data_IF_549908481114
#
_entry.id   IF_549908481114
#
_cell.length_a   1.000
_cell.length_b   1.000
_cell.length_c   1.000
_cell.angle_alpha   90.00
_cell.angle_beta   90.00
_cell.angle_gamma   90.00
#
_symmetry.space_group_name_H-M   'P 1'
#
loop_
_entity.id
_entity.type
_entity.pdbx_description
1 polymer ?
#
# COMPACT_ATOMS: atom_id res chain seq x y z
N UNK A 1 -31.97 37.60 -1.70
CA UNK A 1 -31.23 36.74 -3.06
C UNK A 1 -29.33 36.68 -3.10
N UNK A 2 -29.03 37.01 -1.35
CA UNK A 2 -28.16 37.12 -0.74
C UNK A 2 -27.87 35.81 0.37
N UNK A 3 -29.19 35.32 0.74
CA UNK A 3 -28.84 34.38 1.86
C UNK A 3 -28.37 32.86 1.36
N UNK A 4 -28.96 32.54 0.60
CA UNK A 4 -28.98 31.17 -0.80
C UNK A 4 -27.09 30.67 -0.52
N UNK A 5 -26.28 31.47 -1.15
CA UNK A 5 -24.94 31.92 -1.67
C UNK A 5 -24.32 31.86 -0.35
N UNK A 6 -24.96 31.81 0.70
CA UNK A 6 -24.07 32.50 1.88
C UNK A 6 -24.09 30.50 2.59
N UNK A 7 -25.31 30.30 2.85
CA UNK A 7 -25.28 28.65 2.89
C UNK A 7 -24.74 27.66 2.14
N UNK A 8 -24.45 28.00 0.65
CA UNK A 8 -23.57 26.83 0.08
C UNK A 8 -22.37 27.14 0.08
N UNK A 9 -21.52 28.06 0.62
CA UNK A 9 -20.31 29.12 1.43
C UNK A 9 -20.53 28.01 2.29
N UNK A 10 -21.13 27.98 3.57
CA UNK A 10 -20.77 27.57 4.65
C UNK A 10 -21.07 25.83 4.65
N UNK A 11 -21.70 25.36 3.58
CA UNK A 11 -21.85 23.88 3.13
C UNK A 11 -20.48 23.64 2.41
N UNK A 12 -19.70 24.17 1.83
CA UNK A 12 -18.57 23.83 1.56
C UNK A 12 -17.26 24.07 2.53
N UNK A 13 -17.13 24.63 3.27
CA UNK A 13 -15.91 24.89 4.61
C UNK A 13 -16.15 23.80 5.67
N UNK A 14 -17.39 23.19 5.37
CA UNK A 14 -17.42 21.93 6.72
C UNK A 14 -17.74 20.54 6.60
N UNK A 15 -16.53 19.93 5.15
CA UNK A 15 -16.04 18.91 5.40
C UNK A 15 -14.61 18.76 5.79
N UNK A 16 -14.80 18.90 7.30
CA UNK A 16 -13.82 18.86 8.38
C UNK A 16 -13.25 17.15 7.69
N UNK A 17 -12.20 17.50 6.95
CA UNK A 17 -11.19 16.39 6.71
C UNK A 17 -11.01 15.49 8.13
N UNK A 18 -11.57 14.14 8.13
CA UNK A 18 -11.60 13.13 8.92
C UNK A 18 -10.14 12.81 8.42
N UNK A 19 -9.10 12.76 8.79
CA UNK A 19 -8.02 12.74 8.92
C UNK A 19 -7.49 11.26 10.05
N UNK A 20 -6.93 10.20 9.95
CA UNK A 20 -6.69 9.31 11.21
C UNK A 20 -6.60 9.99 12.31
N UNK A 21 -6.96 9.82 13.70
CA UNK A 21 -6.95 9.78 14.60
C UNK A 21 -5.51 9.93 15.13
N UNK A 22 -5.33 8.24 14.35
CA UNK A 22 -3.59 8.70 14.86
C UNK A 22 -2.55 9.50 14.17
N UNK A 23 -2.88 9.80 12.92
CA UNK A 23 -1.64 11.06 12.27
C UNK A 23 -1.97 11.98 13.62
N UNK A 24 -3.20 12.94 14.34
CA UNK A 24 -2.84 13.81 14.68
C UNK A 24 -2.11 13.70 15.94
N UNK A 25 -2.00 12.31 16.73
CA UNK A 25 -1.81 12.25 17.71
C UNK A 25 -0.05 11.93 18.06
N UNK A 26 0.53 11.86 16.48
CA UNK A 26 2.01 12.29 16.32
C UNK A 26 2.68 13.48 16.40
N UNK A 27 3.93 13.32 17.72
CA UNK A 27 4.68 14.89 17.57
C UNK A 27 4.87 15.04 16.08
N UNK A 28 4.54 16.45 16.54
CA UNK A 28 4.24 17.34 15.06
C UNK A 28 5.30 16.66 13.85
N UNK A 29 4.63 15.93 12.90
CA UNK A 29 5.09 16.11 11.63
C UNK A 29 4.49 17.11 11.02
N UNK A 30 4.93 18.76 11.38
CA UNK A 30 4.79 19.77 10.93
C UNK A 30 5.77 19.79 9.78
N UNK A 31 5.31 19.88 8.52
CA UNK A 31 6.13 20.20 7.00
C UNK A 31 7.20 20.80 7.50
N UNK A 32 8.35 20.43 6.15
CA UNK A 32 8.24 20.38 4.61
C UNK A 32 8.97 19.27 4.50
N UNK A 33 9.54 18.40 2.94
CA UNK A 33 9.99 17.46 2.69
C UNK A 33 10.35 16.71 3.92
N UNK A 34 10.70 15.36 3.45
CA UNK A 34 11.55 14.54 3.62
C UNK A 34 12.82 15.05 3.94
N UNK A 35 13.58 15.87 5.33
CA UNK A 35 14.26 16.08 5.50
C UNK A 35 14.88 16.52 6.87
N UNK A 36 13.99 15.97 7.70
CA UNK A 36 14.26 16.06 9.46
C UNK A 36 13.94 14.98 10.72
N UNK A 37 13.15 14.17 9.73
CA UNK A 37 13.29 13.04 10.64
C UNK A 37 13.90 11.91 10.82
N UNK A 38 15.07 11.90 12.10
CA UNK A 38 15.79 10.89 11.94
C UNK A 38 15.69 9.57 11.87
N UNK A 39 16.85 8.52 11.99
CA UNK A 39 16.43 7.11 11.68
C UNK A 39 15.43 6.63 13.02
N UNK A 40 16.16 7.30 14.34
CA UNK A 40 15.66 6.66 15.28
C UNK A 40 14.80 7.13 15.78
N UNK A 41 13.90 8.58 15.24
CA UNK A 41 12.50 8.68 15.73
C UNK A 41 11.89 8.02 14.09
N UNK A 42 11.98 7.74 13.24
CA UNK A 42 11.25 7.14 12.14
C UNK A 42 11.10 5.73 13.19
N UNK A 43 12.36 5.10 13.39
CA UNK A 43 11.86 3.45 14.18
C UNK A 43 11.27 3.43 15.51
N UNK A 44 11.10 4.76 16.27
CA UNK A 44 10.37 4.76 17.57
C UNK A 44 8.91 4.80 17.00
N UNK A 45 8.72 6.26 15.66
CA UNK A 45 6.77 5.58 15.15
C UNK A 45 6.91 4.39 14.92
N UNK A 46 7.33 3.67 14.18
CA UNK A 46 7.24 2.34 13.54
C UNK A 46 6.72 1.00 14.61
N UNK A 47 7.87 1.58 15.58
CA UNK A 47 7.47 0.50 17.05
C UNK A 47 6.50 1.20 17.74
N UNK A 48 5.79 1.98 17.57
CA UNK A 48 5.03 2.80 18.26
C UNK A 48 3.63 2.25 17.91
N UNK A 49 3.37 2.26 16.55
CA UNK A 49 2.25 1.88 15.20
C UNK A 49 2.11 0.30 15.79
N UNK A 50 3.22 -0.29 15.77
CA UNK A 50 3.18 -2.23 16.00
C UNK A 50 3.08 -2.06 17.78
N UNK A 51 3.21 -1.59 18.82
CA UNK A 51 2.90 -1.24 19.87
C UNK A 51 1.22 -1.53 19.84
N UNK A 52 0.80 -0.34 19.32
CA UNK A 52 -0.73 -0.41 19.66
C UNK A 52 -1.66 -1.65 18.35
N UNK A 53 -1.11 -1.74 17.45
CA UNK A 53 -1.59 -2.99 16.81
C UNK A 53 -2.04 -3.14 15.62
N UNK A 54 -2.77 -4.38 14.97
CA UNK A 54 -3.67 -4.24 13.84
C UNK A 54 -4.44 -3.00 13.75
N UNK A 55 -4.80 -2.57 14.62
CA UNK A 55 -5.93 -1.64 14.72
C UNK A 55 -5.21 -0.35 14.03
N UNK A 56 -4.22 0.30 14.88
CA UNK A 56 -3.49 1.54 14.05
C UNK A 56 -3.40 1.50 12.52
N UNK A 57 -2.59 0.02 11.92
CA UNK A 57 -2.60 0.01 10.77
C UNK A 57 -3.60 -0.04 9.69
N UNK A 58 -4.28 -0.32 10.18
CA UNK A 58 -5.93 -0.27 9.54
C UNK A 58 -6.61 1.31 9.53
N UNK A 59 -6.41 1.83 10.61
CA UNK A 59 -6.65 3.12 10.77
C UNK A 59 -6.20 4.42 9.39
N UNK A 60 -4.45 4.30 9.98
CA UNK A 60 -3.72 4.63 8.30
C UNK A 60 -4.51 4.40 6.84
N UNK A 61 -4.35 2.42 6.84
CA UNK A 61 -5.37 2.77 5.70
C UNK A 61 -6.48 3.20 5.51
N UNK A 62 -7.27 3.22 6.24
CA UNK A 62 -8.73 4.19 6.45
C UNK A 62 -8.60 5.79 5.85
N UNK A 63 -7.21 6.41 6.25
CA UNK A 63 -7.27 7.56 5.68
C UNK A 63 -6.54 7.73 4.23
N UNK A 64 -6.73 6.66 3.56
CA UNK A 64 -5.72 6.83 2.09
C UNK A 64 -7.12 7.20 0.96
N UNK A 65 -6.64 8.43 0.19
CA UNK A 65 -7.48 8.78 -0.64
C UNK A 65 -6.91 7.84 -1.99
N UNK A 66 -8.47 7.68 -2.41
CA UNK A 66 -8.55 6.79 -3.94
C UNK A 66 -7.70 8.14 -5.16
N UNK A 67 -7.80 9.50 -4.81
CA UNK A 67 -7.13 9.96 -5.67
C UNK A 67 -5.93 10.97 -4.89
N UNK A 68 -4.68 10.49 -5.05
CA UNK A 68 -3.75 11.25 -4.55
C UNK A 68 -3.65 12.28 -4.91
N UNK A 69 -4.17 13.35 -4.03
CA UNK A 69 -4.05 14.53 -4.04
C UNK A 69 -2.87 15.18 -3.15
N UNK A 70 -1.82 14.30 -2.99
CA UNK A 70 -0.75 14.57 -1.58
C UNK A 70 -1.37 14.59 -0.05
N UNK A 71 -2.79 14.56 0.19
CA UNK A 71 -3.06 15.10 1.25
C UNK A 71 -3.14 14.08 2.53
N UNK A 72 -3.13 12.48 1.52
CA UNK A 72 -3.04 11.93 2.81
C UNK A 72 -1.51 11.11 2.54
N UNK A 73 -0.30 11.96 2.29
CA UNK A 73 1.27 12.12 2.28
C UNK A 73 1.36 11.16 3.63
N UNK A 74 1.03 11.58 4.68
CA UNK A 74 1.47 11.16 6.33
C UNK A 74 1.14 9.38 6.18
N UNK A 75 -0.24 9.03 5.75
CA UNK A 75 -0.69 7.81 6.23
C UNK A 75 0.01 6.84 5.01
N UNK A 76 0.46 7.70 3.97
CA UNK A 76 1.26 6.53 2.80
C UNK A 76 2.61 6.58 3.25
N UNK A 77 3.09 7.84 3.70
CA UNK A 77 4.74 7.35 4.06
C UNK A 77 4.68 6.84 5.16
N UNK A 78 3.83 6.77 6.22
CA UNK A 78 4.11 5.72 7.39
C UNK A 78 3.83 4.51 7.50
N UNK A 79 2.95 3.93 6.13
CA UNK A 79 2.50 2.76 5.46
C UNK A 79 3.74 2.12 5.10
N UNK A 80 4.56 3.33 4.15
CA UNK A 80 5.81 2.94 3.46
C UNK A 80 6.76 2.64 4.75
N UNK A 81 6.98 3.56 5.69
CA UNK A 81 8.17 2.98 6.92
C UNK A 81 8.00 1.54 7.22
N UNK A 82 6.44 1.02 7.59
CA UNK A 82 6.19 -0.23 8.35
C UNK A 82 6.54 -0.92 7.61
N UNK A 83 6.79 -1.13 5.87
CA UNK A 83 6.65 -2.07 4.81
C UNK A 83 8.52 -2.29 5.07
N UNK A 84 9.24 -1.04 4.80
CA UNK A 84 10.58 -0.71 5.17
C UNK A 84 11.00 -1.56 5.67
N UNK A 85 10.80 -1.40 7.11
CA UNK A 85 11.51 -1.14 8.40
C UNK A 85 10.95 -2.86 9.09
N UNK A 86 10.14 -3.42 8.46
CA UNK A 86 9.20 -4.60 8.97
C UNK A 86 10.50 -5.60 8.02
N UNK A 87 10.84 -5.31 7.22
CA UNK A 87 12.03 -6.31 6.61
C UNK A 87 13.12 -7.15 7.52
N UNK A 88 13.35 -6.05 8.43
CA UNK A 88 14.58 -6.72 9.60
C UNK A 88 13.91 -7.73 10.41
N UNK A 89 15.02 -8.83 10.80
CA UNK A 89 14.65 -10.44 11.22
C UNK A 89 14.48 -10.24 11.83
N UNK A 90 14.53 -9.13 13.44
CA UNK A 90 14.02 -8.85 14.41
C UNK A 90 12.25 -8.25 14.44
N UNK A 91 12.06 -7.99 13.00
CA UNK A 91 10.36 -7.85 13.27
C UNK A 91 9.57 -8.89 12.53
N UNK A 92 10.06 -10.03 12.64
CA UNK A 92 9.52 -11.13 11.89
C UNK A 92 7.84 -10.99 12.28
N UNK A 93 8.02 -11.41 13.43
CA UNK A 93 6.17 -11.57 13.84
C UNK A 93 5.11 -9.58 13.51
N UNK A 94 5.91 -8.42 13.62
CA UNK A 94 5.32 -7.38 12.90
C UNK A 94 5.40 -7.47 11.75
N UNK A 95 6.19 -8.07 10.94
CA UNK A 95 6.44 -8.21 9.22
C UNK A 95 4.88 -9.32 8.62
N UNK A 96 4.90 -10.02 9.20
CA UNK A 96 3.38 -11.21 9.17
C UNK A 96 2.23 -10.63 9.28
N UNK A 97 2.09 -9.82 10.27
CA UNK A 97 0.92 -9.15 10.41
C UNK A 97 0.40 -8.18 9.63
N UNK A 98 2.13 -7.20 9.24
CA UNK A 98 2.08 -6.52 8.38
C UNK A 98 1.06 -6.85 6.75
N UNK A 99 1.98 -8.00 6.25
CA UNK A 99 1.71 -8.96 4.99
C UNK A 99 0.25 -9.10 5.28
N UNK A 100 -0.22 -9.95 5.82
CA UNK A 100 -1.98 -9.84 6.31
C UNK A 100 -2.69 -8.70 5.93
N UNK A 101 -2.65 -7.69 6.61
CA UNK A 101 -3.42 -6.44 6.65
C UNK A 101 -3.14 -6.10 4.85
N UNK A 102 -2.32 -5.77 4.48
CA UNK A 102 -1.70 -5.49 3.24
C UNK A 102 -2.54 -6.33 2.04
N UNK A 103 -1.96 -7.57 2.43
CA UNK A 103 -2.42 -8.74 1.44
C UNK A 103 -4.30 -8.59 1.10
N UNK A 104 -4.60 -8.61 2.64
CA UNK A 104 -6.51 -8.54 2.53
C UNK A 104 -6.93 -7.44 1.93
N UNK A 105 -6.14 -6.16 2.02
CA UNK A 105 -6.89 -5.00 1.33
C UNK A 105 -6.67 -5.24 -0.04
N UNK A 106 -4.92 -5.55 -0.49
CA UNK A 106 -5.40 -5.63 -1.89
C UNK A 106 -6.27 -6.75 -2.72
N UNK A 107 -6.32 -7.76 -1.61
CA UNK A 107 -7.39 -8.44 -2.40
C UNK A 107 -8.83 -7.95 -2.48
N UNK A 108 -9.29 -6.92 -2.06
CA UNK A 108 -10.72 -6.36 -1.87
C UNK A 108 -10.88 -5.80 -2.66
N UNK A 109 -12.00 -5.38 -2.74
CA UNK A 109 -12.86 -4.38 -3.95
C UNK A 109 -12.46 -2.82 -4.09
N UNK A 110 -11.64 -2.52 -3.39
CA UNK A 110 -11.48 -0.79 -3.07
C UNK A 110 -10.76 -0.21 -4.61
N UNK A 111 -10.67 0.79 -3.96
CA UNK A 111 -10.45 1.54 -5.03
C UNK A 111 -8.71 0.98 -5.65
N UNK A 112 -8.96 1.05 -7.03
CA UNK A 112 -7.29 0.60 -7.83
C UNK A 112 -6.45 1.01 -7.37
N UNK A 113 -6.43 2.74 -6.95
CA UNK A 113 -4.60 3.29 -6.64
C UNK A 113 -4.48 2.73 -5.23
N UNK A 114 -5.63 2.30 -4.03
CA UNK A 114 -5.54 2.11 -2.68
C UNK A 114 -4.21 0.97 -3.00
N UNK A 115 -5.01 -0.24 -3.92
CA UNK A 115 -4.83 -1.24 -3.74
C UNK A 115 -3.36 -1.76 -4.26
N UNK A 116 -3.74 -0.99 -5.28
CA UNK A 116 -1.76 -0.95 -6.04
C UNK A 116 -0.96 -0.37 -5.23
N UNK A 117 -1.57 0.56 -4.20
CA UNK A 117 -0.17 1.30 -3.94
C UNK A 117 0.31 0.02 -2.15
N UNK A 118 -0.39 -0.76 -1.88
CA UNK A 118 -0.14 -1.66 -0.97
C UNK A 118 0.55 -2.70 -1.55
N UNK A 119 0.07 -3.26 -2.60
CA UNK A 119 0.98 -4.27 -3.47
C UNK A 119 2.11 -3.57 -3.90
N UNK A 120 2.44 -2.40 -4.05
CA UNK A 120 3.98 -1.80 -3.95
C UNK A 120 4.68 -1.90 -2.75
N UNK A 121 4.04 -1.89 -2.02
CA UNK A 121 4.71 -1.72 -0.36
C UNK A 121 4.73 -3.35 0.10
N UNK A 122 4.10 -4.53 -0.29
CA UNK A 122 4.48 -5.73 -0.17
C UNK A 122 5.42 -6.63 -0.94
N UNK A 123 6.04 -5.28 -2.00
CA UNK A 123 7.17 -5.75 -2.73
C UNK A 123 8.98 -5.80 -1.72
N UNK A 124 8.55 -5.19 -0.55
CA UNK A 124 9.62 -5.08 0.70
C UNK A 124 9.45 -6.12 1.60
N UNK A 125 7.95 -6.72 1.59
CA UNK A 125 8.36 -7.58 2.81
C UNK A 125 7.64 -9.08 2.51
N UNK A 126 6.78 -8.86 1.03
CA UNK A 126 6.36 -10.25 0.75
C UNK A 126 7.20 -11.28 0.24
N UNK A 127 6.93 -12.71 0.65
CA UNK A 127 8.28 -13.99 0.45
C UNK A 127 7.00 -14.85 -0.33
N UNK A 128 7.52 -15.82 -0.70
CA UNK A 128 7.61 -17.26 -1.13
C UNK A 128 5.85 -17.38 -1.11
N UNK A 129 5.61 -17.75 0.50
CA UNK A 129 4.20 -17.91 0.83
C UNK A 129 3.26 -17.17 0.29
N UNK A 130 3.16 -15.67 0.01
CA UNK A 130 2.62 -14.78 -0.40
C UNK A 130 1.47 -15.06 -2.11
N UNK A 131 3.07 -15.35 -2.73
CA UNK A 131 2.90 -15.54 -3.93
C UNK A 131 1.36 -16.33 -4.84
N UNK A 132 1.22 -17.43 -4.23
CA UNK A 132 -0.31 -18.10 -4.42
C UNK A 132 -1.30 -17.41 -3.99
N UNK A 133 -1.43 -16.57 -2.80
CA UNK A 133 -2.34 -15.98 -2.42
C UNK A 133 -2.85 -14.35 -3.29
N UNK A 134 -1.85 -13.91 -3.71
CA UNK A 134 -1.96 -12.55 -4.66
C UNK A 134 -2.46 -13.04 -6.17
N UNK A 135 -1.87 -14.64 -6.67
CA UNK A 135 -2.18 -15.13 -7.84
C UNK A 135 -3.48 -14.61 -8.56
N UNK A 136 -4.44 -14.41 -7.94
CA UNK A 136 -6.33 -14.20 -8.42
C UNK A 136 -5.81 -12.37 -9.37
N UNK A 137 -5.55 -11.49 -8.37
CA UNK A 137 -4.83 -10.28 -8.66
C UNK A 137 -3.90 -10.22 -10.53
N UNK A 138 -3.44 -11.61 -11.21
CA UNK A 138 -3.39 -11.56 -12.04
C UNK A 138 -4.05 -11.42 -13.59
N UNK A 139 -5.40 -11.76 -12.98
CA UNK A 139 -6.41 -11.70 -13.24
C UNK A 139 -7.26 -10.39 -13.57
N UNK A 140 -7.28 -9.40 -12.80
CA UNK A 140 -7.73 -8.63 -11.91
C UNK A 140 -7.91 -6.99 -13.72
N UNK A 141 -9.28 -6.61 -13.45
CA UNK A 141 -9.89 -5.66 -14.53
C UNK A 141 -8.97 -4.68 -14.49
N UNK A 142 -8.09 -4.46 -13.42
CA UNK A 142 -7.61 -3.13 -13.66
C UNK A 142 -6.06 -3.32 -13.62
N UNK A 143 -5.68 -2.45 -15.02
CA UNK A 143 -4.44 -2.55 -15.10
C UNK A 143 -3.20 -2.34 -13.80
N UNK A 144 -3.31 -0.75 -13.30
CA UNK A 144 -2.73 -0.69 -11.96
C UNK A 144 -2.93 -1.71 -10.74
N UNK A 145 -3.56 -2.36 -10.77
CA UNK A 145 -3.43 -3.49 -9.97
C UNK A 145 -2.50 -4.40 -10.50
N UNK A 146 -2.88 -5.08 -11.76
CA UNK A 146 -2.44 -5.81 -12.85
C UNK A 146 -0.74 -5.86 -12.79
N UNK A 147 -0.51 -4.42 -12.88
CA UNK A 147 1.31 -3.78 -12.59
C UNK A 147 1.79 -3.94 -11.59
N UNK A 148 0.71 -3.81 -10.44
CA UNK A 148 1.08 -3.75 -9.20
C UNK A 148 1.43 -5.29 -8.36
N UNK A 149 0.72 -6.17 -8.99
CA UNK A 149 0.71 -7.31 -8.50
C UNK A 149 2.00 -8.64 -9.11
N UNK A 150 2.39 -7.82 -10.71
CA UNK A 150 3.50 -8.76 -11.60
C UNK A 150 4.73 -7.95 -10.70
N UNK A 151 4.76 -6.39 -10.23
CA UNK A 151 5.51 -6.29 -9.41
C UNK A 151 6.33 -7.25 -8.35
N UNK A 152 4.89 -7.80 -7.55
CA UNK A 152 5.29 -8.30 -6.59
C UNK A 152 5.66 -9.83 -6.83
N UNK A 153 5.41 -10.02 -7.73
CA UNK A 153 5.68 -11.26 -8.44
C UNK A 153 7.29 -11.27 -8.49
N UNK A 154 7.70 -10.40 -9.30
CA UNK A 154 9.04 -10.32 -9.66
C UNK A 154 10.06 -9.89 -8.47
N UNK A 155 9.32 -9.29 -7.16
CA UNK A 155 10.59 -9.06 -6.22
C UNK A 155 10.27 -10.30 -5.24
N UNK A 156 9.37 -11.42 -5.27
CA UNK A 156 9.84 -12.50 -4.83
C UNK A 156 10.40 -13.28 -5.26
N UNK A 157 10.36 -13.26 -6.34
CA UNK A 157 11.77 -14.21 -7.59
C UNK A 157 11.06 -15.00 -8.12
N UNK A 158 12.24 -16.19 -8.18
CA UNK A 158 12.03 -17.60 -8.60
C UNK A 158 10.99 -18.04 -8.47
N UNK A 159 10.59 -17.98 -7.16
CA UNK A 159 9.17 -19.28 -6.47
C UNK A 159 7.96 -18.45 -7.11
N UNK A 160 7.60 -17.32 -7.48
CA UNK A 160 6.77 -17.14 -8.27
C UNK A 160 6.74 -16.95 -10.04
N UNK A 161 7.43 -17.95 -10.54
CA UNK A 161 8.09 -18.06 -11.97
C UNK A 161 6.37 -19.06 -12.04
N UNK A 162 6.40 -19.74 -11.46
CA UNK A 162 5.65 -21.23 -12.27
C UNK A 162 4.18 -20.32 -11.95
N UNK A 163 3.94 -19.63 -11.03
CA UNK A 163 2.56 -18.90 -11.11
C UNK A 163 2.17 -17.73 -12.09
N UNK A 164 3.09 -17.38 -12.57
CA UNK A 164 3.35 -16.27 -13.48
C UNK A 164 3.02 -16.79 -14.97
N UNK A 165 3.92 -17.94 -15.84
CA UNK A 165 3.59 -19.33 -16.33
C UNK A 165 2.20 -19.75 -16.66
N UNK A 166 1.66 -19.91 -15.23
CA UNK A 166 0.87 -20.46 -15.51
C UNK A 166 -0.55 -19.57 -15.51
N UNK A 167 -0.54 -18.41 -15.06
CA UNK A 167 -1.45 -16.97 -15.54
C UNK A 167 -1.30 -16.53 -16.59
N UNK A 168 -0.09 -17.06 -17.34
CA UNK A 168 -0.31 -16.99 -19.12
C UNK A 168 -0.74 -17.07 -19.67
N UNK A 169 -1.18 -18.70 -19.65
CA UNK A 169 -1.76 -19.59 -20.54
C UNK A 169 -3.02 -18.80 -21.12
N UNK A 170 -3.73 -18.28 -20.00
CA UNK A 170 -5.14 -17.33 -20.38
C UNK A 170 -5.22 -15.83 -20.52
N UNK A 171 -4.02 -15.24 -19.77
CA UNK A 171 -4.35 -13.92 -19.99
C UNK A 171 -3.64 -13.10 -21.43
N UNK A 172 -4.80 -12.46 -22.04
CA UNK A 172 -4.47 -11.32 -23.11
C UNK A 172 -5.00 -10.16 -22.40
N UNK A 173 -4.71 -9.06 -23.61
CA UNK A 173 -4.55 -7.71 -23.78
C UNK A 173 -3.88 -7.20 -22.46
N UNK A 174 -3.60 -6.50 -21.28
CA UNK A 174 -2.70 -5.50 -20.61
C UNK A 174 -2.04 -6.53 -19.63
N UNK A 175 -2.80 -8.02 -18.99
CA UNK A 175 -2.48 -8.93 -18.21
C UNK A 175 -1.27 -9.88 -18.86
N UNK A 176 -1.51 -9.97 -20.27
CA UNK A 176 -0.27 -10.57 -20.84
C UNK A 176 0.70 -9.88 -21.06
N UNK A 177 0.92 -8.66 -21.43
CA UNK A 177 1.99 -8.10 -21.46
C UNK A 177 2.49 -7.56 -20.15
N UNK A 178 2.08 -7.59 -19.01
CA UNK A 178 2.52 -7.28 -17.32
C UNK A 178 3.09 -8.50 -17.18
N UNK A 179 2.42 -9.63 -17.26
CA UNK A 179 3.02 -11.36 -17.35
C UNK A 179 3.99 -11.65 -17.53
N UNK A 180 4.27 -11.28 -18.94
CA UNK A 180 5.19 -11.23 -20.10
C UNK A 180 6.74 -10.18 -19.82
N UNK A 181 5.98 -9.61 -19.12
CA UNK A 181 7.41 -8.27 -18.46
C UNK A 181 8.10 -8.94 -17.51
N UNK A 182 7.28 -9.10 -16.46
CA UNK A 182 7.50 -9.74 -15.38
C UNK A 182 8.54 -11.44 -15.18
N UNK A 183 7.96 -12.13 -16.14
CA UNK A 183 8.69 -12.91 -16.69
C UNK A 183 10.45 -12.83 -17.10
N UNK A 184 9.90 -11.64 -17.93
CA UNK A 184 11.24 -11.39 -18.66
C UNK A 184 12.08 -11.10 -18.03
N UNK A 185 11.81 -10.39 -16.75
CA UNK A 185 12.51 -9.50 -15.64
C UNK A 185 13.14 -10.77 -14.99
N UNK A 186 12.11 -11.59 -14.53
CA UNK A 186 12.95 -13.23 -13.54
C UNK A 186 14.00 -13.64 -14.34
N UNK A 187 14.02 -13.91 -15.58
CA UNK A 187 14.80 -14.54 -16.70
C UNK A 187 16.09 -14.03 -16.39
N UNK A 188 16.04 -12.70 -16.39
CA UNK A 188 17.36 -12.00 -16.37
C UNK A 188 18.25 -11.77 -15.14
N UNK A 189 17.30 -12.33 -14.16
CA UNK A 189 17.83 -12.71 -12.49
C UNK A 189 18.96 -13.33 -12.38
#
# INVERSE_FOLDING_TARGET
METENQKDRIMAENTETKRSAFVERLPGLTNSKWGGISKEDGSKIVAAIFKQGSGAIKELISGLREVDSGEDWQERLLLHQLAVQSGAPSRANDRKVLIKIYASVALGDGPATIRSFLLQQLRYVGGATLAPELAPLLKDGEPLVLDAVAAVMVSIGKDARVILEEAKKDAQGHARVAITHALGQLSRR
#
